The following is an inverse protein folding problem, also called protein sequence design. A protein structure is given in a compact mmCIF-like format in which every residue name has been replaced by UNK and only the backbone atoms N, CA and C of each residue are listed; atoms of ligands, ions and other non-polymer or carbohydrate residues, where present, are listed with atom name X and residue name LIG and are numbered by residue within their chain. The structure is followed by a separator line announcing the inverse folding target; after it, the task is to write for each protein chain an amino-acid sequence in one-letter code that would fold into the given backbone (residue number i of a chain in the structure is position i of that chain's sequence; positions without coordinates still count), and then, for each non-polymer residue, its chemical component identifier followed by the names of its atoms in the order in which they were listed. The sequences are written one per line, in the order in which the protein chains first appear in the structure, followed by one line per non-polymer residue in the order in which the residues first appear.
data_IF_738525945822
#
_entry.id   IF_738525945822
#
_cell.length_a   1.000
_cell.length_b   1.000
_cell.length_c   1.000
_cell.angle_alpha   90.00
_cell.angle_beta   90.00
_cell.angle_gamma   90.00
#
_symmetry.space_group_name_H-M   'P 1'
#
loop_
_entity.id
_entity.type
_entity.pdbx_description
1 polymer ?
#
# COMPACT_ATOMS: atom_id res chain seq x y z
N UNK A 1 -13.57 8.34 -11.90
CA UNK A 1 -12.96 8.75 -10.78
C UNK A 1 -12.69 8.82 -9.66
N UNK A 2 -12.82 7.61 -8.83
CA UNK A 2 -12.45 7.88 -7.22
C UNK A 2 -12.48 9.51 -6.74
N UNK A 3 -13.39 10.36 -5.94
CA UNK A 3 -13.30 10.93 -5.00
C UNK A 3 -11.92 11.06 -4.05
N UNK A 4 -10.61 11.46 -4.17
CA UNK A 4 -10.07 11.66 -3.53
C UNK A 4 -9.99 12.14 -1.61
N UNK A 5 -9.97 10.88 -0.99
CA UNK A 5 -11.26 10.96 0.63
C UNK A 5 -9.59 11.82 1.49
N UNK A 6 -8.83 11.77 0.99
CA UNK A 6 -7.89 12.26 1.77
C UNK A 6 -6.51 13.09 1.24
N UNK A 7 -6.15 14.37 1.57
CA UNK A 7 -5.31 15.36 0.96
C UNK A 7 -3.64 14.64 1.09
N UNK A 8 -3.10 14.09 0.19
CA UNK A 8 -1.97 13.75 0.01
C UNK A 8 -0.74 14.84 0.53
N UNK A 9 0.17 14.59 1.14
CA UNK A 9 1.48 15.23 1.98
C UNK A 9 2.07 15.34 0.86
N UNK A 10 2.05 14.71 -0.04
CA UNK A 10 3.14 15.16 -1.46
C UNK A 10 2.44 14.58 -2.84
N UNK A 11 2.68 14.92 -3.81
CA UNK A 11 2.18 14.40 -4.87
C UNK A 11 3.23 14.04 -6.09
N UNK A 12 4.02 12.61 -5.33
CA UNK A 12 5.61 12.08 -5.72
C UNK A 12 5.20 11.23 -7.11
N UNK A 13 4.18 10.92 -6.94
CA UNK A 13 3.73 9.53 -7.88
C UNK A 13 2.39 9.67 -8.34
N UNK A 14 2.45 10.16 -9.75
CA UNK A 14 0.90 10.31 -10.60
C UNK A 14 0.64 9.08 -11.05
N UNK A 15 -0.98 9.20 -10.88
CA UNK A 15 -1.50 7.52 -10.91
C UNK A 15 -0.83 7.45 -12.32
N UNK A 16 -0.49 5.88 -12.25
CA UNK A 16 -0.42 4.78 -13.28
C UNK A 16 -0.97 4.00 -12.60
N UNK A 17 -1.96 3.48 -14.14
CA UNK A 17 -2.81 2.18 -13.51
C UNK A 17 -1.47 1.02 -13.48
N UNK A 18 -2.25 0.12 -12.96
CA UNK A 18 -1.36 -1.37 -12.74
C UNK A 18 -1.69 -2.24 -13.43
N UNK A 19 -1.28 -3.41 -14.07
CA UNK A 19 -1.71 -3.97 -14.94
C UNK A 19 -2.25 -4.99 -13.82
N UNK A 20 -1.89 -5.12 -12.51
CA UNK A 20 -3.09 -6.32 -12.32
C UNK A 20 -4.52 -5.79 -11.87
N UNK A 21 -5.03 -4.52 -12.37
CA UNK A 21 -6.46 -3.92 -12.48
C UNK A 21 -6.53 -4.59 -13.59
N UNK A 22 -6.23 -4.76 -14.96
CA UNK A 22 -6.47 -5.92 -15.87
C UNK A 22 -6.54 -6.75 -15.99
N UNK A 23 -6.22 -7.28 -14.74
CA UNK A 23 -5.89 -9.26 -14.85
C UNK A 23 -7.07 -9.87 -14.08
N UNK A 24 -7.23 -11.23 -14.06
CA UNK A 24 -7.98 -11.89 -13.53
C UNK A 24 -7.71 -11.47 -11.88
N UNK A 25 -8.36 -11.96 -10.91
CA UNK A 25 -8.77 -11.85 -9.42
C UNK A 25 -7.37 -12.58 -9.16
N UNK A 26 -6.65 -12.32 -8.81
CA UNK A 26 -5.80 -12.87 -7.81
C UNK A 26 -5.83 -13.02 -6.53
N UNK A 27 -5.05 -13.73 -5.66
CA UNK A 27 -5.77 -14.56 -4.73
C UNK A 27 -4.25 -14.54 -3.70
N UNK A 28 -3.53 -13.78 -3.16
CA UNK A 28 -2.50 -13.24 -2.33
C UNK A 28 -2.85 -14.10 -0.34
N UNK A 29 -2.22 -14.55 -0.08
CA UNK A 29 -1.93 -15.11 1.14
C UNK A 29 -2.31 -14.89 2.80
N UNK A 30 -1.45 -13.29 2.33
CA UNK A 30 -1.76 -12.06 3.14
C UNK A 30 -2.10 -10.77 2.22
N UNK A 31 -3.12 -10.12 2.96
CA UNK A 31 -2.80 -8.65 1.96
C UNK A 31 -3.19 -7.77 3.14
N UNK A 32 -2.21 -6.82 2.92
CA UNK A 32 -2.06 -5.12 4.36
C UNK A 32 -2.35 -4.57 3.38
N UNK A 33 -3.49 -3.62 4.27
CA UNK A 33 -4.34 -2.34 3.28
C UNK A 33 -3.61 -1.13 4.22
N UNK A 34 -2.72 -0.23 4.04
CA UNK A 34 -2.02 1.10 5.23
C UNK A 34 -0.87 0.69 4.79
N UNK A 35 -0.01 1.33 4.45
CA UNK A 35 1.64 1.47 4.14
C UNK A 35 2.47 2.14 5.75
N UNK A 36 1.57 2.22 6.61
CA UNK A 36 2.02 2.98 8.22
C UNK A 36 3.01 2.16 8.30
N UNK A 37 3.65 2.43 9.91
CA UNK A 37 4.39 1.93 10.49
C UNK A 37 4.14 0.39 11.06
N UNK A 38 2.56 0.43 11.68
CA UNK A 38 2.39 -1.22 11.79
C UNK A 38 2.16 -1.92 11.02
N UNK A 39 1.55 -1.48 9.52
CA UNK A 39 1.54 -1.79 8.37
C UNK A 39 2.69 -2.86 7.63
N UNK A 40 3.69 -1.92 7.90
CA UNK A 40 5.32 -2.10 7.30
C UNK A 40 5.76 -2.90 7.92
N UNK A 41 5.89 -2.87 9.43
CA UNK A 41 6.15 -3.82 10.07
C UNK A 41 5.51 -5.40 10.30
N UNK A 42 4.77 -5.29 10.39
CA UNK A 42 3.92 -6.44 10.14
C UNK A 42 4.14 -7.18 8.97
N UNK A 43 4.48 -6.68 7.36
CA UNK A 43 4.49 -7.13 6.37
C UNK A 43 6.00 -7.84 6.47
N UNK A 44 6.77 -7.06 6.77
CA UNK A 44 8.44 -7.15 7.12
C UNK A 44 8.32 -8.67 7.91
N UNK A 45 7.85 -8.70 9.27
CA UNK A 45 7.85 -10.07 9.45
C UNK A 45 7.52 -11.04 9.05
N UNK A 46 6.60 -11.01 8.41
CA UNK A 46 5.91 -11.78 7.39
C UNK A 46 6.76 -12.38 5.83
N UNK A 47 7.12 -11.25 5.25
CA UNK A 47 8.54 -11.47 4.50
C UNK A 47 9.49 -12.21 5.02
N UNK A 48 10.13 -11.70 6.50
CA UNK A 48 11.23 -12.26 6.89
C UNK A 48 11.19 -14.01 7.69
N UNK A 49 9.58 -14.31 7.51
CA UNK A 49 9.08 -15.76 7.92
C UNK A 49 9.14 -16.29 6.70
N UNK A 50 8.86 -15.83 5.46
CA UNK A 50 8.53 -16.60 4.24
C UNK A 50 7.53 -16.81 3.89
N UNK A 51 6.72 -15.83 4.05
CA UNK A 51 5.31 -15.62 3.90
C UNK A 51 4.61 -14.55 2.81
N UNK A 52 4.21 -15.32 1.99
CA UNK A 52 4.47 -14.23 1.09
C UNK A 52 2.98 -13.31 1.03
N UNK A 53 3.46 -11.28 1.26
CA UNK A 53 2.28 -10.72 1.47
C UNK A 53 2.30 -9.33 0.52
N UNK A 54 0.92 -9.12 0.16
CA UNK A 54 0.78 -8.13 -0.84
C UNK A 54 0.52 -6.96 0.47
N UNK A 55 1.13 -5.67 0.00
CA UNK A 55 0.80 -4.51 0.77
C UNK A 55 0.27 -3.54 -0.28
N UNK A 56 -0.95 -2.61 0.32
CA UNK A 56 -1.80 -1.58 -0.23
C UNK A 56 -1.81 -0.12 0.30
N UNK A 57 -1.41 0.53 -0.09
CA UNK A 57 -1.14 1.75 0.27
C UNK A 57 -1.93 2.85 -0.97
N UNK A 58 -2.68 4.00 -0.37
CA UNK A 58 -2.52 5.02 -1.30
C UNK A 58 -2.19 6.45 -0.65
N UNK A 59 -1.20 6.35 -0.21
CA UNK A 59 -0.37 7.86 -0.25
C UNK A 59 0.79 7.42 -0.77
N UNK A 60 1.50 8.60 -1.53
CA UNK A 60 2.90 8.92 -2.31
C UNK A 60 3.89 9.15 -1.55
N UNK A 61 3.54 8.58 -0.27
CA UNK A 61 4.49 8.65 0.96
C UNK A 61 3.78 8.74 2.41
N UNK A 62 5.02 9.44 3.04
CA UNK A 62 4.62 9.66 4.48
C UNK A 62 3.68 10.35 4.64
N UNK A 63 2.58 10.11 4.90
CA UNK A 63 1.18 10.98 5.57
C UNK A 63 1.45 11.69 6.66
N UNK A 64 0.49 13.05 6.25
CA UNK A 64 0.53 14.29 7.28
C UNK A 64 0.39 14.23 8.64
N UNK A 65 0.30 12.86 9.21
CA UNK A 65 0.56 12.75 10.50
C UNK A 65 1.70 11.86 10.71
N UNK A 66 2.57 11.60 9.93
CA UNK A 66 3.82 10.95 10.62
C UNK A 66 4.78 10.90 11.59
N UNK A 67 5.47 10.38 12.21
CA UNK A 67 5.68 10.95 13.23
C UNK A 67 7.30 9.94 13.37
N UNK A 68 7.94 9.80 11.98
CA UNK A 68 8.79 8.86 12.02
C UNK A 68 9.81 9.98 11.43
#
# INVERSE_FOLDING_TARGET
MVAQRYRTASTLYPYSRSEDQDGSVQRHPVVVVGGGPVGLGFALDLGQRGTPVLVLDDHEGPGLGSKA
#
